data_IF_781675110445
#
_entry.id   IF_781675110445
#
_cell.length_a   1.000
_cell.length_b   1.000
_cell.length_c   1.000
_cell.angle_alpha   90.00
_cell.angle_beta   90.00
_cell.angle_gamma   90.00
#
_symmetry.space_group_name_H-M   'P 1'
#
loop_
_entity.id
_entity.type
_entity.pdbx_description
1 polymer ?
#
# COMPACT_ATOMS: atom_id res chain seq x y z
N UNK A 1 7.17 11.93 6.01
CA UNK A 1 5.92 10.80 4.54
C UNK A 1 6.76 10.87 3.47
N UNK A 2 6.20 9.83 2.50
CA UNK A 2 6.77 9.43 1.45
C UNK A 2 6.77 11.04 0.62
N UNK A 3 7.88 10.84 0.00
CA UNK A 3 8.77 11.83 -0.96
C UNK A 3 7.49 12.38 -1.74
N UNK A 4 7.27 13.58 -2.21
CA UNK A 4 6.56 14.03 -3.60
C UNK A 4 6.94 13.48 -4.67
N UNK A 5 5.96 12.48 -5.36
CA UNK A 5 6.48 12.58 -6.77
C UNK A 5 6.68 10.84 -7.21
N UNK A 6 6.85 10.36 -5.73
CA UNK A 6 7.07 8.62 -5.18
C UNK A 6 6.75 7.93 -5.86
N UNK A 7 5.19 7.96 -5.91
CA UNK A 7 4.23 6.87 -6.45
C UNK A 7 4.37 7.53 -7.95
N UNK A 8 4.96 8.08 -8.50
CA UNK A 8 4.96 8.02 -10.09
C UNK A 8 6.04 7.14 -10.98
N UNK A 9 6.64 6.70 -9.69
CA UNK A 9 7.47 5.78 -10.60
C UNK A 9 8.19 4.42 -8.72
N UNK A 10 6.86 3.39 -9.05
CA UNK A 10 6.77 2.88 -7.97
C UNK A 10 8.14 1.84 -8.72
N UNK A 11 8.97 0.97 -7.72
CA UNK A 11 9.84 0.25 -8.09
C UNK A 11 9.43 -1.17 -8.28
N UNK A 12 10.19 -2.00 -9.39
CA UNK A 12 9.89 -3.12 -9.75
C UNK A 12 9.75 -4.09 -9.10
N UNK A 13 10.34 -3.64 -7.79
CA UNK A 13 10.78 -5.05 -7.07
C UNK A 13 10.52 -4.09 -5.58
N UNK A 14 9.95 -5.06 -4.34
CA UNK A 14 9.85 -4.35 -3.47
C UNK A 14 10.22 -5.86 -2.39
N UNK A 15 11.39 -6.06 -2.04
CA UNK A 15 11.84 -7.65 -1.35
C UNK A 15 12.08 -8.72 -2.27
N UNK A 16 10.68 -9.34 -1.93
CA UNK A 16 10.34 -10.31 -2.52
C UNK A 16 9.29 -10.58 -3.44
N UNK A 17 8.71 -9.30 -3.40
CA UNK A 17 7.29 -9.06 -4.25
C UNK A 17 8.12 -7.86 -5.84
N UNK A 18 7.45 -8.50 -6.52
CA UNK A 18 7.89 -7.81 -8.19
C UNK A 18 6.33 -7.61 -8.51
N UNK A 19 6.62 -6.31 -9.78
CA UNK A 19 5.43 -6.21 -10.10
C UNK A 19 5.03 -6.36 -11.40
N UNK A 20 4.04 -6.80 -11.62
CA UNK A 20 3.24 -7.55 -12.91
C UNK A 20 3.91 -6.92 -13.85
N UNK A 21 4.69 -7.01 -15.23
CA UNK A 21 5.08 -6.26 -16.45
C UNK A 21 3.67 -5.91 -17.15
N UNK A 22 3.79 -4.66 -17.54
CA UNK A 22 2.05 -4.52 -18.26
C UNK A 22 1.01 -4.45 -17.15
N UNK A 23 0.74 -4.26 -16.10
CA UNK A 23 -0.21 -4.16 -15.51
C UNK A 23 -0.92 -2.72 -15.84
N UNK A 24 -2.05 -3.42 -16.89
CA UNK A 24 -3.21 -2.31 -17.71
C UNK A 24 -4.18 -2.20 -16.67
N UNK A 25 -4.07 -1.00 -15.73
CA UNK A 25 -4.99 -0.56 -14.75
C UNK A 25 -4.28 0.73 -13.91
N UNK A 26 -5.31 1.54 -12.89
CA UNK A 26 -5.34 2.77 -12.28
C UNK A 26 -4.47 2.69 -11.24
N UNK A 27 -3.77 0.41 -10.41
CA UNK A 27 -2.94 0.71 -9.75
C UNK A 27 -1.51 -0.33 -10.33
N UNK A 28 -0.90 -0.37 -9.62
CA UNK A 28 0.83 -1.39 -9.85
C UNK A 28 0.35 -2.26 -9.05
N UNK A 29 0.58 -3.39 -10.19
CA UNK A 29 -0.10 -5.32 -8.88
C UNK A 29 1.41 -5.70 -8.80
N UNK A 30 1.65 -5.89 -7.38
CA UNK A 30 2.93 -6.45 -6.65
C UNK A 30 2.41 -8.09 -6.77
N UNK A 31 3.59 -9.46 -6.92
CA UNK A 31 3.28 -10.28 -6.55
C UNK A 31 4.18 -11.27 -5.74
N UNK A 32 3.97 -12.19 -4.76
CA UNK A 32 4.85 -12.65 -4.30
C UNK A 32 4.05 -14.54 -3.28
N UNK A 33 4.36 -15.27 -4.23
CA UNK A 33 4.00 -16.68 -4.46
C UNK A 33 2.62 -16.32 -4.70
N UNK A 34 1.30 -16.79 -3.76
CA UNK A 34 0.02 -16.92 -4.76
C UNK A 34 -0.36 -14.83 -3.38
N UNK A 35 0.30 -14.43 -3.16
CA UNK A 35 -0.13 -13.05 -1.98
C UNK A 35 0.11 -12.53 -3.40
N UNK A 36 -1.34 -11.10 -3.18
CA UNK A 36 -1.16 -9.99 -4.52
C UNK A 36 -1.60 -8.32 -3.54
N UNK A 37 -0.79 -7.68 -3.98
CA UNK A 37 -0.89 -6.15 -3.75
C UNK A 37 -0.81 -5.59 -4.59
N UNK A 38 -2.09 -4.62 -4.34
CA UNK A 38 -2.80 -3.45 -5.64
C UNK A 38 -1.95 -2.06 -4.90
N UNK A 39 -1.73 -1.75 -5.57
CA UNK A 39 -0.63 -0.53 -5.26
C UNK A 39 -1.55 0.68 -6.07
N UNK A 40 -2.24 1.56 -5.39
CA UNK A 40 -2.81 3.11 -5.88
C UNK A 40 -2.37 3.54 -5.64
N UNK A 41 -2.05 5.37 -6.26
CA UNK A 41 -1.82 6.65 -5.79
C UNK A 41 -3.29 7.46 -6.11
N UNK A 42 -3.79 8.05 -5.02
CA UNK A 42 -4.91 9.16 -4.82
C UNK A 42 -3.95 10.85 -4.49
N UNK A 43 -3.99 11.24 -5.94
CA UNK A 43 -3.39 12.47 -5.89
C UNK A 43 -4.11 13.31 -4.71
N UNK A 44 -3.12 14.47 -4.16
CA UNK A 44 -3.92 15.46 -3.77
C UNK A 44 -4.66 15.26 -2.29
N UNK A 45 -4.94 13.93 -2.12
CA UNK A 45 -5.87 13.35 -0.84
C UNK A 45 -5.49 13.33 0.07
N UNK A 46 -6.01 13.36 1.41
CA UNK A 46 -6.02 13.96 2.68
C UNK A 46 -5.82 12.58 3.62
N UNK A 47 -4.41 12.08 4.04
CA UNK A 47 -4.23 10.99 4.39
C UNK A 47 -5.11 10.52 5.71
N UNK A 48 -5.07 11.81 6.97
CA UNK A 48 -6.41 11.64 7.77
C UNK A 48 -7.69 11.27 7.59
N UNK A 49 -8.47 11.69 6.34
CA UNK A 49 -9.67 10.96 6.45
C UNK A 49 -9.52 10.06 5.86
N UNK A 50 -8.37 9.18 4.78
CA UNK A 50 -8.49 7.88 4.53
C UNK A 50 -8.42 7.08 5.63
N UNK A 51 -7.35 7.04 6.34
CA UNK A 51 -6.45 6.27 7.63
C UNK A 51 -7.58 5.63 8.41
N UNK A 52 -9.03 6.46 8.81
CA UNK A 52 -10.29 6.54 9.58
C UNK A 52 -11.17 4.92 8.73
N UNK A 53 -10.86 4.94 7.53
CA UNK A 53 -11.43 3.77 6.74
C UNK A 53 -11.26 2.36 7.74
N UNK A 54 -9.90 2.29 8.05
CA UNK A 54 -9.45 0.96 8.69
C UNK A 54 -9.55 1.50 10.05
N UNK A 55 -10.61 0.58 10.30
CA UNK A 55 -11.40 0.43 11.67
C UNK A 55 -11.35 -0.57 12.39
N UNK A 56 -10.21 -2.19 11.82
CA UNK A 56 -9.80 -3.28 12.05
C UNK A 56 -8.39 -3.40 12.22
N UNK A 57 -8.28 -4.28 12.47
CA UNK A 57 -6.85 -4.72 13.06
C UNK A 57 -5.67 -3.69 12.99
N UNK A 58 -5.89 -2.56 13.48
CA UNK A 58 -5.47 -1.36 12.74
C UNK A 58 -3.58 -1.61 13.05
N UNK A 59 -2.91 -1.78 12.17
CA UNK A 59 -1.44 -1.87 12.60
C UNK A 59 -0.52 -0.51 11.78
N UNK A 60 0.24 0.09 12.72
CA UNK A 60 1.41 1.10 11.83
C UNK A 60 2.28 0.80 10.69
N UNK A 61 2.79 0.85 9.85
CA UNK A 61 3.13 0.99 8.94
C UNK A 61 3.62 2.02 7.80
N UNK A 62 4.55 1.81 7.27
CA UNK A 62 6.00 2.77 6.85
C UNK A 62 5.34 4.29 7.05
N UNK A 63 4.88 5.27 6.46
CA UNK A 63 4.18 6.58 6.87
C UNK A 63 2.70 6.43 7.01
N UNK A 64 2.16 5.17 7.51
CA UNK A 64 0.80 5.16 7.99
C UNK A 64 0.05 3.98 8.35
N UNK A 65 -1.38 3.85 8.50
CA UNK A 65 -1.75 2.51 8.90
C UNK A 65 -2.40 1.15 7.84
N UNK A 66 -1.98 -0.08 8.16
CA UNK A 66 -2.64 -0.81 7.58
C UNK A 66 -3.66 -1.60 8.35
N UNK A 67 -4.73 -2.20 7.93
CA UNK A 67 -5.35 -3.03 8.47
C UNK A 67 -6.56 -3.69 7.61
N UNK A 68 -8.02 -3.97 8.09
CA UNK A 68 -8.95 -4.06 7.41
C UNK A 68 -10.28 -3.17 7.51
N UNK A 69 -11.02 -2.94 6.16
CA UNK A 69 -12.48 -1.62 6.12
C UNK A 69 -13.31 -2.52 7.08
N UNK A 70 -14.42 -1.96 7.12
CA UNK A 70 -15.87 -3.04 7.68
C UNK A 70 -16.05 -4.14 6.99
N UNK A 71 -15.25 -4.39 6.09
CA UNK A 71 -15.58 -5.61 5.66
C UNK A 71 -13.98 -6.86 6.40
N UNK A 72 -13.61 -7.59 6.94
CA UNK A 72 -12.69 -8.04 7.47
C UNK A 72 -11.28 -8.70 6.52
N UNK A 73 -12.03 -9.01 5.37
CA UNK A 73 -11.42 -9.65 4.08
C UNK A 73 -10.87 -8.91 3.35
N UNK A 74 -11.49 -7.77 3.41
CA UNK A 74 -10.57 -5.94 1.95
C UNK A 74 -9.36 -5.68 3.06
N UNK A 75 -8.29 -6.08 2.99
CA UNK A 75 -7.38 -5.23 3.71
C UNK A 75 -6.77 -4.36 3.01
N UNK A 76 -6.21 -2.99 3.76
CA UNK A 76 -5.96 -2.08 3.10
C UNK A 76 -5.19 -1.33 4.16
N UNK A 77 -3.60 -0.44 3.03
CA UNK A 77 -2.71 0.13 4.06
C UNK A 77 -2.71 1.97 2.90
N UNK A 78 -3.24 2.65 4.10
CA UNK A 78 -3.15 3.85 3.23
C UNK A 78 -1.67 4.24 3.75
N UNK A 79 -0.42 4.71 2.98
CA UNK A 79 0.86 5.64 3.01
C UNK A 79 0.48 7.47 2.81
N UNK A 80 1.32 8.05 3.91
CA UNK A 80 1.17 9.31 3.64
C UNK A 80 2.20 9.55 2.87
N UNK A 81 1.96 10.59 1.83
CA UNK A 81 2.38 10.91 0.83
C UNK A 81 2.69 12.35 0.92
N UNK A 82 3.93 13.66 0.56
CA UNK A 82 3.93 14.50 0.55
C UNK A 82 2.69 15.41 0.08
N UNK A 83 2.42 14.57 -0.88
CA UNK A 83 1.28 14.84 -2.45
C UNK A 83 -0.46 13.99 -2.39
N UNK A 84 -0.27 13.14 -1.68
CA UNK A 84 -0.96 12.58 -1.49
C UNK A 84 -1.57 11.73 -0.68
N UNK A 85 -1.85 10.59 -1.23
CA UNK A 85 -2.29 9.10 -0.30
C UNK A 85 -1.52 7.42 -1.08
N UNK A 86 -1.08 7.19 -1.11
CA UNK A 86 -0.87 5.62 -1.39
C UNK A 86 -2.07 4.86 -1.01
N UNK A 87 -2.58 4.09 -1.84
CA UNK A 87 -3.42 2.83 -0.79
C UNK A 87 -3.29 1.51 -1.45
N UNK A 88 -2.78 0.48 -0.65
CA UNK A 88 -2.65 -0.48 -0.52
C UNK A 88 -3.95 -1.62 -0.70
N UNK A 89 -3.95 -2.25 -1.52
CA UNK A 89 -5.69 -2.77 -0.93
C UNK A 89 -4.78 -4.22 -1.42
N UNK A 90 -5.51 -5.64 -0.45
CA UNK A 90 -5.20 -6.66 -0.59
C UNK A 90 -6.43 -7.75 -0.12
N UNK A 91 -6.78 -8.89 -0.67
CA UNK A 91 -7.58 -10.11 0.01
C UNK A 91 -6.82 -10.46 1.06
N UNK A 92 -7.67 -10.65 2.21
CA UNK A 92 -6.76 -11.71 3.76
C UNK A 92 -7.31 -13.18 3.24
N UNK A 93 -7.70 -13.54 2.30
CA UNK A 93 -7.88 -14.91 1.77
C UNK A 93 -6.55 -15.44 0.86
N UNK A 94 -5.88 -14.20 0.48
CA UNK A 94 -4.70 -14.65 -0.55
C UNK A 94 -3.69 -13.92 0.22
N UNK A 95 -3.58 -12.53 0.52
CA UNK A 95 -2.57 -12.06 1.55
C UNK A 95 -2.98 -11.76 2.84
N UNK A 96 -1.88 -12.27 3.77
CA UNK A 96 -2.29 -11.86 5.17
C UNK A 96 -1.86 -11.07 5.60
N UNK A 97 -2.28 -9.84 6.78
CA UNK A 97 -2.01 -9.01 7.14
C UNK A 97 -0.79 -8.77 7.08
N UNK A 98 -0.03 -9.59 7.83
CA UNK A 98 1.66 -9.30 8.30
C UNK A 98 2.09 -9.06 7.18
N UNK A 99 1.87 -9.76 5.61
CA UNK A 99 2.59 -9.68 4.32
C UNK A 99 2.39 -8.31 3.96
N UNK A 100 0.67 -7.98 3.81
CA UNK A 100 0.90 -6.53 3.60
C UNK A 100 1.72 -5.32 4.57
N UNK A 101 1.66 -5.57 6.04
CA UNK A 101 2.13 -4.83 6.88
C UNK A 101 3.78 -4.65 6.12
N UNK A 102 4.22 -5.91 5.95
CA UNK A 102 5.81 -5.56 5.71
C UNK A 102 5.85 -5.45 4.19
N UNK A 103 5.33 -5.34 3.31
CA UNK A 103 5.37 -4.91 2.06
C UNK A 103 4.77 -3.12 1.79
N UNK A 104 4.21 -2.81 2.59
CA UNK A 104 3.59 -1.61 3.30
C UNK A 104 4.93 -0.35 3.43
N UNK A 105 6.17 -1.10 4.57
CA UNK A 105 7.07 -0.52 5.49
C UNK A 105 7.87 -0.44 4.30
N UNK A 106 8.58 -1.92 3.65
CA UNK A 106 9.58 -2.18 2.97
C UNK A 106 9.24 -0.85 1.11
N UNK A 107 7.98 -1.28 0.64
CA UNK A 107 7.53 0.13 -0.06
C UNK A 107 8.45 1.38 0.33
N UNK A 108 7.78 1.95 1.54
CA UNK A 108 7.84 3.14 2.28
C UNK A 108 9.47 3.45 2.15
N UNK A 109 9.88 2.66 2.53
CA UNK A 109 11.86 2.47 2.69
C UNK A 109 12.26 2.88 1.44
N UNK A 110 11.86 2.28 0.23
CA UNK A 110 12.35 2.11 -0.92
C UNK A 110 12.06 3.48 -1.99
N UNK A 111 10.79 3.96 -1.53
CA UNK A 111 10.27 5.46 -2.23
C UNK A 111 11.26 6.56 -1.24
N UNK A 112 11.37 6.32 0.00
CA UNK A 112 12.03 7.08 0.96
C UNK A 112 11.22 8.43 1.60
N UNK A 113 11.88 8.87 2.67
CA UNK A 113 10.99 9.93 3.35
C UNK A 113 11.54 11.18 3.42
N UNK A 114 10.34 11.80 3.44
CA UNK A 114 10.52 13.51 3.65
C UNK A 114 10.37 13.99 4.92
#
# INVERSE_FOLDING_TARGET
MIKAGAAKALPAAVGAWTSAAGSSGPGTIYTSGNSTVIVSFLAGAKYAGLATNVTRSVTKAGTGVCGSTSEPSNLTCYLATADGVLNLSADAGDTPLPALVSFAGALTARLGTA
#
